data_IF_944193880422
#
_entry.id   IF_944193880422
#
_cell.length_a   1.000
_cell.length_b   1.000
_cell.length_c   1.000
_cell.angle_alpha   90.00
_cell.angle_beta   90.00
_cell.angle_gamma   90.00
#
_symmetry.space_group_name_H-M   'P 1'
#
loop_
_entity.id
_entity.type
_entity.pdbx_description
1 polymer ?
#
# COMPACT_ATOMS: atom_id res chain seq x y z
N UNK A 1 0.28 21.21 18.23
CA UNK A 1 -0.76 21.06 16.78
C UNK A 1 -1.50 19.97 16.43
N UNK A 2 -2.42 20.13 16.21
CA UNK A 2 -3.42 18.81 15.67
C UNK A 2 -2.84 18.45 14.21
N UNK A 3 -2.98 17.03 14.23
CA UNK A 3 -2.86 16.35 12.76
C UNK A 3 -3.44 17.01 12.02
N UNK A 4 -3.40 17.30 11.15
CA UNK A 4 -4.81 17.46 9.52
C UNK A 4 -4.42 16.62 8.34
N UNK A 5 -5.83 16.28 7.90
CA UNK A 5 -5.96 15.41 6.79
C UNK A 5 -6.81 16.70 5.78
N UNK A 6 -6.60 16.19 4.11
CA UNK A 6 -7.36 17.04 3.13
C UNK A 6 -7.14 15.84 1.80
N UNK A 7 -8.40 15.58 1.54
CA UNK A 7 -8.25 14.79 0.22
C UNK A 7 -9.41 15.17 -0.34
N UNK A 8 -9.32 14.89 -2.32
CA UNK A 8 -10.24 15.42 -2.83
C UNK A 8 -10.22 13.91 -4.16
N UNK A 9 -10.90 13.83 -4.56
CA UNK A 9 -11.13 12.41 -5.21
C UNK A 9 -12.60 13.07 -6.93
N UNK A 10 -11.94 12.47 -8.15
CA UNK A 10 -12.65 13.33 -9.10
C UNK A 10 -12.43 11.27 -9.75
N UNK A 11 -13.93 11.33 -9.71
CA UNK A 11 -14.56 10.08 -10.90
C UNK A 11 -15.03 10.77 -11.96
N UNK A 12 -14.64 10.05 -13.30
CA UNK A 12 -15.57 9.79 -14.50
C UNK A 12 -15.30 7.86 -14.61
N UNK A 13 -16.25 7.52 -15.91
CA UNK A 13 -16.46 6.71 -16.44
C UNK A 13 -15.42 5.70 -16.93
N UNK A 14 -13.96 6.63 -17.01
CA UNK A 14 -12.90 5.62 -17.41
C UNK A 14 -12.31 5.65 -15.55
N UNK A 15 -12.35 6.17 -14.92
CA UNK A 15 -11.85 5.88 -13.62
C UNK A 15 -11.83 6.95 -12.53
N UNK A 16 -10.87 7.12 -11.63
CA UNK A 16 -10.69 8.11 -10.98
C UNK A 16 -9.13 8.66 -10.31
N UNK A 17 -9.15 9.38 -10.46
CA UNK A 17 -7.94 10.22 -9.67
C UNK A 17 -8.30 11.01 -8.17
N UNK A 18 -7.51 10.47 -7.37
CA UNK A 18 -7.64 10.78 -5.95
C UNK A 18 -6.10 11.70 -5.54
N UNK A 19 -6.35 12.32 -5.02
CA UNK A 19 -5.02 12.90 -3.81
C UNK A 19 -5.25 13.15 -2.69
N UNK A 20 -4.49 13.04 -1.55
CA UNK A 20 -4.28 13.21 -0.04
C UNK A 20 -3.18 13.82 -0.07
N UNK A 21 -3.43 14.81 1.28
CA UNK A 21 -2.25 15.20 2.24
C UNK A 21 -2.46 15.45 3.56
N UNK A 22 -1.36 15.23 4.38
CA UNK A 22 -1.48 15.29 6.00
C UNK A 22 -0.09 15.73 6.13
N UNK A 23 -0.85 16.29 7.51
CA UNK A 23 0.42 16.73 8.21
C UNK A 23 0.25 15.99 9.69
N UNK A 24 1.63 15.95 9.95
CA UNK A 24 2.01 14.70 11.43
C UNK A 24 2.16 15.30 12.48
N UNK A 25 1.57 15.57 12.94
CA UNK A 25 2.23 16.65 14.20
C UNK A 25 3.03 16.34 15.13
N UNK A 26 3.65 15.04 15.19
CA UNK A 26 3.99 14.28 16.10
C UNK A 26 5.68 14.61 16.07
N UNK A 27 5.85 14.26 14.25
CA UNK A 27 7.25 14.26 13.08
C UNK A 27 7.69 15.93 12.72
N UNK A 28 6.13 16.19 12.26
CA UNK A 28 6.56 17.70 12.15
C UNK A 28 6.39 17.40 10.65
N UNK A 29 6.03 16.65 9.78
CA UNK A 29 5.88 15.98 8.38
C UNK A 29 4.44 16.34 8.12
N UNK A 30 4.96 16.67 6.60
CA UNK A 30 3.64 16.83 5.46
C UNK A 30 3.92 15.69 4.43
N UNK A 31 3.07 14.75 4.27
CA UNK A 31 3.08 13.84 3.35
C UNK A 31 2.01 13.88 2.45
N UNK A 32 2.15 13.17 0.93
CA UNK A 32 0.94 13.24 0.38
C UNK A 32 1.07 12.41 -0.67
N UNK A 33 -0.34 11.73 -1.11
CA UNK A 33 -0.15 10.38 -1.85
C UNK A 33 -1.39 10.95 -3.27
N UNK A 34 -1.16 11.13 -4.74
CA UNK A 34 -1.78 10.90 -5.59
C UNK A 34 -1.77 9.07 -5.91
N UNK A 35 -3.69 8.66 -6.11
CA UNK A 35 -3.52 7.92 -6.89
C UNK A 35 -4.67 7.91 -8.33
N UNK A 36 -3.88 7.32 -9.27
CA UNK A 36 -4.89 7.04 -10.85
C UNK A 36 -5.05 5.59 -10.64
N UNK A 37 -6.56 5.60 -10.76
CA UNK A 37 -7.33 4.31 -10.94
C UNK A 37 -7.84 4.35 -12.48
N UNK A 38 -7.57 3.24 -13.39
CA UNK A 38 -8.33 3.25 -14.77
C UNK A 38 -9.30 1.70 -14.97
N UNK A 39 -10.36 2.22 -15.22
CA UNK A 39 -11.28 0.67 -15.45
C UNK A 39 -10.68 0.86 -17.25
N UNK A 40 -9.90 -0.46 -17.43
CA UNK A 40 -8.87 -0.46 -18.95
C UNK A 40 -10.32 -1.91 -19.38
N UNK A 41 -10.95 -2.27 -18.80
CA UNK A 41 -12.44 -2.75 -19.27
C UNK A 41 -13.42 -3.02 -18.39
N UNK A 42 -14.42 -3.91 -18.40
CA UNK A 42 -15.08 -4.34 -17.35
C UNK A 42 -14.62 -5.32 -16.50
N UNK A 43 -14.09 -5.68 -17.25
CA UNK A 43 -13.06 -6.90 -16.21
C UNK A 43 -12.37 -6.84 -16.14
N UNK A 44 -11.14 -5.44 -16.35
CA UNK A 44 -9.54 -5.25 -15.92
C UNK A 44 -9.95 -3.57 -15.15
N UNK A 45 -9.04 -3.74 -13.99
CA UNK A 45 -9.05 -1.97 -13.52
C UNK A 45 -7.47 -2.40 -12.76
N UNK A 46 -6.69 -1.39 -12.88
CA UNK A 46 -5.48 -1.18 -12.95
C UNK A 46 -5.60 0.03 -12.00
N UNK A 47 -4.70 0.00 -11.31
CA UNK A 47 -3.96 1.52 -10.18
C UNK A 47 -2.88 1.90 -10.42
N UNK A 48 -2.41 2.90 -9.88
CA UNK A 48 -0.98 3.80 -9.70
C UNK A 48 -1.34 4.88 -9.20
N UNK A 49 -0.04 4.43 -8.14
CA UNK A 49 -0.41 5.32 -6.72
C UNK A 49 1.22 5.83 -6.88
N UNK A 50 1.68 7.21 -6.11
CA UNK A 50 2.60 7.70 -5.75
C UNK A 50 2.27 8.71 -4.57
N UNK A 51 2.86 8.59 -3.21
CA UNK A 51 3.72 9.25 -2.50
C UNK A 51 4.68 9.89 -2.22
N UNK A 52 4.69 10.21 -1.66
CA UNK A 52 5.89 11.82 -0.82
C UNK A 52 5.96 12.23 0.08
N UNK A 53 6.74 12.10 1.08
CA UNK A 53 6.83 13.33 2.17
C UNK A 53 8.45 14.09 2.64
N UNK A 54 7.89 14.54 3.48
CA UNK A 54 9.42 15.76 4.00
C UNK A 54 10.06 15.42 4.73
N UNK A 55 9.78 14.24 5.34
CA UNK A 55 10.81 13.55 6.05
C UNK A 55 11.27 12.01 5.92
N UNK A 56 12.51 11.77 5.61
CA UNK A 56 13.09 10.55 5.13
C UNK A 56 12.57 9.31 5.27
N UNK A 57 13.00 9.06 6.95
CA UNK A 57 12.62 7.82 7.57
C UNK A 57 13.20 6.76 7.69
N UNK A 58 14.64 7.40 7.00
CA UNK A 58 15.10 6.18 6.95
C UNK A 58 16.20 5.51 8.61
N UNK A 59 16.60 6.83 9.56
CA UNK A 59 17.01 6.26 10.78
C UNK A 59 15.75 7.62 11.83
N UNK A 60 16.63 6.81 12.28
CA UNK A 60 15.51 7.89 14.22
C UNK A 60 16.65 8.56 14.40
N UNK A 61 16.19 9.69 15.36
CA UNK A 61 17.56 10.20 16.09
C UNK A 61 18.78 10.07 17.01
N UNK A 62 19.16 8.92 16.47
CA UNK A 62 19.88 7.86 17.55
C UNK A 62 21.04 7.08 16.54
N UNK A 63 20.09 7.34 15.20
CA UNK A 63 21.25 6.86 14.43
C UNK A 63 20.84 5.28 13.81
N UNK A 64 19.85 4.72 14.37
CA UNK A 64 18.99 3.25 14.38
C UNK A 64 18.11 3.13 13.04
N UNK A 65 17.93 2.31 12.44
CA UNK A 65 17.21 1.78 11.21
C UNK A 65 15.80 2.20 11.43
N UNK A 66 15.46 2.83 10.65
CA UNK A 66 13.62 2.51 11.02
C UNK A 66 13.13 1.41 10.52
N UNK A 67 11.73 0.98 10.48
CA UNK A 67 11.09 0.12 10.13
C UNK A 67 10.34 0.31 8.49
N UNK A 68 10.64 -0.26 7.78
CA UNK A 68 10.29 -0.70 6.67
C UNK A 68 8.75 0.11 5.98
N UNK A 69 8.09 -0.09 7.00
CA UNK A 69 6.77 0.65 7.00
C UNK A 69 7.04 2.13 6.99
N UNK A 70 7.67 3.02 7.71
CA UNK A 70 7.99 4.41 8.06
C UNK A 70 7.36 4.56 9.21
N UNK A 71 7.70 5.63 9.98
CA UNK A 71 7.12 5.99 11.61
C UNK A 71 6.06 7.48 11.15
N UNK A 72 5.47 7.27 12.51
CA UNK A 72 4.00 8.46 11.70
C UNK A 72 2.33 7.47 11.35
N UNK A 73 1.62 8.51 11.51
CA UNK A 73 0.33 7.71 10.85
C UNK A 73 -0.20 8.16 9.42
N UNK A 74 0.88 8.64 8.57
CA UNK A 74 0.40 9.49 7.05
C UNK A 74 1.50 8.84 6.55
N UNK A 75 2.68 8.86 6.38
CA UNK A 75 3.57 8.02 5.28
C UNK A 75 3.61 6.74 6.08
N UNK A 76 3.37 6.03 5.28
CA UNK A 76 4.03 4.44 5.91
C UNK A 76 4.99 4.15 4.76
N UNK A 77 5.90 4.34 4.48
CA UNK A 77 7.22 3.59 3.73
C UNK A 77 7.88 4.49 4.41
N UNK A 78 9.33 4.13 3.42
CA UNK A 78 10.69 4.26 3.92
C UNK A 78 11.34 5.69 3.15
N UNK A 79 12.12 6.42 3.43
CA UNK A 79 12.38 7.03 2.31
C UNK A 79 11.62 8.70 2.24
N UNK A 80 11.48 9.35 1.19
CA UNK A 80 10.98 10.10 1.16
C UNK A 80 9.70 10.23 -0.11
N UNK A 81 10.30 9.11 -0.80
CA UNK A 81 9.07 8.71 -1.79
C UNK A 81 8.60 7.50 -1.84
N UNK A 82 7.43 6.43 -2.26
CA UNK A 82 7.13 5.30 -2.51
C UNK A 82 6.27 5.57 -3.81
N UNK A 83 6.08 4.40 -4.78
CA UNK A 83 5.22 4.11 -5.60
C UNK A 83 4.93 2.68 -5.28
N UNK A 84 3.20 2.60 -6.08
CA UNK A 84 2.34 1.44 -5.98
C UNK A 84 2.06 1.32 -7.45
N UNK A 85 1.78 0.10 -7.89
CA UNK A 85 0.90 -0.38 -9.08
C UNK A 85 -0.11 -1.81 -8.78
N UNK A 86 -1.36 -1.57 -9.18
CA UNK A 86 -1.54 -3.05 -9.12
C UNK A 86 -2.80 -3.09 -10.66
N UNK A 87 -3.25 -4.35 -10.12
CA UNK A 87 -4.46 -4.68 -11.37
C UNK A 87 -5.61 -5.59 -10.17
N UNK A 88 -6.59 -5.28 -11.17
CA UNK A 88 -7.74 -6.55 -10.65
C UNK A 88 -8.27 -7.04 -11.98
N UNK A 89 -8.55 -8.02 -11.48
CA UNK A 89 -8.88 -8.74 -13.09
C UNK A 89 -10.26 -10.15 -12.26
N UNK A 90 -11.20 -9.45 -12.96
CA UNK A 90 -12.78 -10.49 -12.93
C UNK A 90 -12.52 -11.25 -13.78
N UNK A 91 -12.85 -12.40 -13.06
CA UNK A 91 -13.37 -13.72 -13.66
C UNK A 91 -14.28 -13.80 -14.29
N UNK A 92 -15.57 -13.12 -13.34
CA UNK A 92 -17.09 -13.38 -13.37
C UNK A 92 -17.25 -12.84 -11.88
N UNK A 93 -18.42 -12.77 -11.73
CA UNK A 93 -19.65 -11.87 -10.63
C UNK A 93 -18.76 -12.28 -9.20
N UNK A 94 -18.06 -13.76 -9.19
CA UNK A 94 -17.80 -13.90 -7.80
C UNK A 94 -16.66 -14.14 -7.80
N UNK A 95 -15.72 -13.88 -8.36
CA UNK A 95 -14.54 -13.88 -8.90
C UNK A 95 -13.65 -13.16 -9.67
N UNK A 96 -12.25 -13.01 -8.51
CA UNK A 96 -11.33 -11.74 -8.87
C UNK A 96 -9.72 -12.21 -8.59
N UNK A 97 -8.96 -12.23 -9.28
CA UNK A 97 -7.56 -11.93 -9.35
C UNK A 97 -7.01 -10.29 -8.86
N UNK A 98 -6.60 -10.00 -7.41
CA UNK A 98 -5.78 -9.17 -7.25
C UNK A 98 -4.36 -8.77 -7.22
N UNK A 99 -3.51 -8.13 -7.98
CA UNK A 99 -2.47 -8.43 -7.10
C UNK A 99 -1.90 -6.30 -7.37
N UNK A 100 -0.92 -6.39 -6.27
CA UNK A 100 -0.05 -5.32 -5.75
C UNK A 100 1.43 -5.21 -5.81
N UNK A 101 1.89 -4.41 -6.25
CA UNK A 101 3.23 -4.08 -6.38
C UNK A 101 3.35 -2.42 -5.56
N UNK A 102 4.99 -2.53 -5.02
CA UNK A 102 5.57 -1.35 -3.56
C UNK A 102 6.79 -1.38 -4.34
N UNK A 103 7.14 -0.48 -4.13
CA UNK A 103 8.81 -0.01 -3.94
C UNK A 103 8.80 1.41 -2.87
N UNK A 104 9.41 1.73 -2.60
CA UNK A 104 9.97 3.00 -2.17
C UNK A 104 11.83 3.17 -2.41
N UNK A 105 11.86 4.70 -1.09
CA UNK A 105 13.52 4.76 -1.24
C UNK A 105 14.42 4.24 -1.01
N UNK A 106 13.95 3.89 0.45
CA UNK A 106 14.68 3.03 1.27
C UNK A 106 15.09 1.05 1.04
N UNK A 107 14.50 1.56 -0.60
CA UNK A 107 14.73 -0.15 -1.30
C UNK A 107 13.72 -0.75 -0.86
N UNK A 108 13.06 -1.01 -0.11
CA UNK A 108 11.89 -1.50 0.15
C UNK A 108 11.31 -2.07 -1.05
N UNK A 109 10.67 -3.57 -1.27
CA UNK A 109 10.44 -3.96 -2.01
C UNK A 109 9.15 -4.91 -1.93
N UNK A 110 7.95 -4.94 -2.10
CA UNK A 110 6.44 -5.43 -1.79
C UNK A 110 5.67 -5.98 -3.39
N UNK A 111 5.12 -7.37 -3.25
CA UNK A 111 4.67 -7.47 -3.81
C UNK A 111 3.61 -8.80 -2.89
N UNK A 112 2.55 -8.52 -3.27
CA UNK A 112 1.28 -9.58 -3.02
C UNK A 112 0.31 -10.03 -4.15
N UNK A 113 -0.67 -11.05 -4.10
CA UNK A 113 -1.38 -11.76 -4.73
C UNK A 113 -2.25 -12.30 -4.49
N UNK A 114 -4.16 -12.01 -4.88
CA UNK A 114 -4.92 -12.71 -4.29
C UNK A 114 -6.00 -12.84 -5.51
N UNK A 115 -6.50 -14.17 -4.81
CA UNK A 115 -8.10 -14.54 -5.39
C UNK A 115 -8.87 -14.27 -3.84
N UNK A 116 -9.94 -13.74 -4.51
CA UNK A 116 -11.45 -13.36 -3.88
C UNK A 116 -12.31 -13.82 -4.79
N UNK A 117 -13.49 -14.77 -3.51
CA UNK A 117 -14.72 -15.52 -4.34
C UNK A 117 -15.42 -15.45 -3.13
N UNK A 118 -16.37 -14.99 -4.07
CA UNK A 118 -18.05 -14.95 -2.90
C UNK A 118 -18.71 -16.46 -2.92
N UNK A 119 -18.62 -17.07 -1.70
CA UNK A 119 -19.43 -17.96 -1.76
C UNK A 119 -20.86 -17.91 -1.85
N UNK A 120 -21.27 -16.89 -0.90
CA UNK A 120 -22.73 -16.10 -0.79
C UNK A 120 -22.76 -14.84 -0.73
N UNK A 121 -23.89 -13.98 -1.08
CA UNK A 121 -23.73 -12.74 -1.07
C UNK A 121 -23.73 -12.42 0.54
N UNK A 122 -22.65 -11.42 0.85
CA UNK A 122 -21.85 -10.90 1.68
C UNK A 122 -20.93 -11.74 2.52
N UNK A 123 -20.68 -13.04 2.01
CA UNK A 123 -19.27 -13.96 2.78
C UNK A 123 -18.72 -14.08 1.83
N UNK A 124 -17.35 -13.54 1.63
CA UNK A 124 -16.04 -13.62 0.57
C UNK A 124 -15.25 -14.23 1.44
N UNK A 125 -14.11 -15.60 0.51
CA UNK A 125 -12.78 -16.23 1.00
C UNK A 125 -11.59 -15.41 0.11
N UNK A 126 -10.88 -15.03 0.65
CA UNK A 126 -9.58 -14.59 0.13
C UNK A 126 -8.55 -15.39 0.85
N UNK A 127 -7.55 -15.87 -0.75
CA UNK A 127 -6.49 -16.73 -0.86
C UNK A 127 -5.12 -15.50 -0.96
N UNK A 128 -4.21 -15.31 -0.52
CA UNK A 128 -3.80 -14.07 -0.96
C UNK A 128 -1.94 -15.09 -0.33
N UNK A 129 -1.23 -14.23 -0.98
CA UNK A 129 0.55 -14.87 -0.89
C UNK A 129 1.13 -13.57 -0.92
N UNK A 130 1.96 -12.97 -0.16
CA UNK A 130 2.70 -11.85 0.29
C UNK A 130 3.94 -11.98 0.25
N UNK A 131 4.84 -11.38 -0.50
CA UNK A 131 6.17 -11.12 -0.79
C UNK A 131 6.91 -10.05 -0.26
N UNK A 132 7.52 -9.70 0.15
CA UNK A 132 8.63 -8.42 0.58
C UNK A 132 9.95 -8.63 0.65
N UNK A 133 10.63 -7.92 0.23
CA UNK A 133 12.05 -7.44 0.45
C UNK A 133 12.84 -5.90 0.85
N UNK A 134 12.83 -6.28 1.98
CA UNK A 134 13.58 -4.96 2.53
C UNK A 134 15.23 -4.64 2.77
N UNK A 135 14.94 -3.25 2.47
CA UNK A 135 16.35 -3.13 1.97
C UNK A 135 17.20 -2.81 3.28
N UNK A 136 18.57 -2.64 2.94
CA UNK A 136 19.91 -2.54 3.60
C UNK A 136 19.71 -1.51 4.88
N UNK A 137 19.06 0.04 4.42
CA UNK A 137 18.79 0.61 5.19
C UNK A 137 17.86 0.99 5.99
N UNK A 138 17.18 -0.62 6.05
CA UNK A 138 15.59 -0.50 6.62
C UNK A 138 15.78 -2.01 7.40
N UNK A 139 14.44 -2.00 8.76
CA UNK A 139 14.30 -3.38 9.26
C UNK A 139 12.55 -3.32 9.20
N UNK A 140 12.42 -4.51 9.36
CA UNK A 140 10.96 -5.02 9.28
C UNK A 140 10.81 -5.96 10.66
N UNK A 141 10.38 -5.18 11.24
CA UNK A 141 9.17 -5.51 13.00
C UNK A 141 8.40 -6.80 12.48
N UNK A 142 7.39 -6.94 11.23
CA UNK A 142 6.96 -8.07 10.95
C UNK A 142 7.38 -9.58 10.42
N UNK A 143 9.04 -9.61 10.51
CA UNK A 143 9.57 -10.50 9.48
C UNK A 143 10.86 -10.13 10.36
N UNK A 144 11.62 -9.20 11.41
CA UNK A 144 12.95 -9.49 11.05
C UNK A 144 13.65 -9.38 10.31
N UNK A 145 13.35 -9.03 9.71
CA UNK A 145 14.38 -9.13 8.30
C UNK A 145 15.33 -7.84 7.63
N UNK A 146 16.01 -7.92 7.92
CA UNK A 146 17.16 -6.75 7.73
C UNK A 146 17.72 -7.28 6.43
N UNK A 147 18.12 -6.40 5.32
CA UNK A 147 18.44 -6.64 4.26
C UNK A 147 18.37 -8.31 3.69
N UNK A 148 17.32 -8.54 3.52
CA UNK A 148 16.28 -10.07 3.49
C UNK A 148 15.08 -9.86 3.14
N UNK A 149 14.41 -11.40 2.72
CA UNK A 149 13.02 -11.53 2.17
C UNK A 149 12.59 -12.17 3.25
N UNK A 150 11.39 -11.81 2.99
CA UNK A 150 10.48 -12.95 3.55
C UNK A 150 9.06 -13.40 2.65
N UNK A 151 8.50 -14.68 2.72
CA UNK A 151 7.16 -14.70 1.95
C UNK A 151 6.22 -15.13 2.63
N UNK A 152 5.11 -14.53 2.86
CA UNK A 152 3.85 -14.75 4.02
C UNK A 152 2.81 -15.33 2.73
N UNK A 153 1.72 -15.86 3.73
CA UNK A 153 0.16 -16.31 3.14
C UNK A 153 -0.75 -16.37 4.24
N UNK A 154 -1.78 -15.95 3.31
CA UNK A 154 -3.21 -15.74 4.21
C UNK A 154 -4.31 -15.85 3.80
N UNK A 155 -5.55 -17.25 4.53
CA UNK A 155 -6.79 -16.98 4.04
C UNK A 155 -7.64 -16.22 4.92
N UNK A 156 -8.35 -15.44 4.47
CA UNK A 156 -9.47 -14.81 5.07
C UNK A 156 -10.83 -14.99 4.37
N UNK A 157 -11.53 -15.39 5.33
CA UNK A 157 -12.99 -15.25 6.07
C UNK A 157 -13.65 -13.65 6.06
N UNK A 158 -14.23 -13.06 5.39
CA UNK A 158 -15.17 -11.70 5.39
C UNK A 158 -16.89 -11.65 5.47
N UNK A 159 -17.75 -11.78 6.54
CA UNK A 159 -18.95 -11.55 6.72
C UNK A 159 -19.23 -10.24 6.39
N UNK A 160 -19.74 -10.11 5.27
CA UNK A 160 -20.60 -8.17 5.55
C UNK A 160 -22.30 -8.42 5.56
N UNK A 161 -22.63 -7.84 6.96
CA UNK A 161 -24.48 -7.93 7.20
C UNK A 161 -24.92 -6.28 6.40
#
# INVERSE_FOLDING_TARGET
VPHVVGGLKYTQGWGAITGVVAYDANYEEVAGKVRLDVNATDAISLFVMAGYGTDDNLLDDAGNAIDAGGRGFYKQWSGNWAIWGGATYKFNEKTSFNTQLSYDEGKNFGAAANIAYDIVPGLTITAEVDYINVGEDTVSDWTNAQDDDAIGGMVRFQRSF
#
